data_IF_300167285536
#
_entry.id   IF_300167285536
#
_cell.length_a   1.000
_cell.length_b   1.000
_cell.length_c   1.000
_cell.angle_alpha   90.00
_cell.angle_beta   90.00
_cell.angle_gamma   90.00
#
_symmetry.space_group_name_H-M   'P 1'
#
loop_
_entity.id
_entity.type
_entity.pdbx_description
1 polymer ?
#
# COMPACT_ATOMS: atom_id res chain seq x y z
N UNK A 1 16.89 -12.12 5.02
CA UNK A 1 15.73 -12.11 3.62
C UNK A 1 16.73 -10.95 2.61
N UNK A 2 16.56 -11.44 1.55
CA UNK A 2 17.35 -10.58 0.28
C UNK A 2 15.64 -9.13 -0.16
N UNK A 3 16.29 -8.21 0.12
CA UNK A 3 15.32 -7.48 -1.00
C UNK A 3 14.62 -7.85 -2.32
N UNK A 4 13.75 -7.55 -2.59
CA UNK A 4 12.75 -8.33 -4.22
C UNK A 4 13.13 -6.74 -5.18
N UNK A 5 14.02 -6.08 -5.31
CA UNK A 5 14.93 -5.13 -6.20
C UNK A 5 14.17 -5.46 -7.96
N UNK A 6 13.11 -4.43 -8.31
CA UNK A 6 12.71 -4.32 -9.69
C UNK A 6 13.56 -2.91 -10.12
N UNK A 7 13.56 -1.99 -9.39
CA UNK A 7 15.11 -0.68 -10.19
C UNK A 7 15.33 -0.21 -9.31
N UNK A 8 16.91 0.38 -9.75
CA UNK A 8 18.05 0.92 -9.10
C UNK A 8 18.41 1.32 -9.71
N UNK A 9 19.00 2.91 -9.48
CA UNK A 9 19.83 3.71 -10.42
C UNK A 9 21.07 4.75 -9.17
N UNK A 10 21.02 5.30 -9.66
CA UNK A 10 21.94 5.98 -8.77
C UNK A 10 21.06 7.19 -7.16
N UNK A 11 20.30 7.17 -7.80
CA UNK A 11 19.16 8.12 -6.65
C UNK A 11 18.15 7.57 -5.90
N UNK A 12 18.07 6.02 -6.70
CA UNK A 12 16.23 5.59 -6.04
C UNK A 12 16.98 4.42 -6.00
N UNK A 13 15.71 3.35 -5.35
CA UNK A 13 15.36 2.32 -5.72
C UNK A 13 14.15 1.84 -5.02
N UNK A 14 13.75 1.10 -6.36
CA UNK A 14 12.37 0.38 -6.02
C UNK A 14 12.18 -1.14 -6.21
N UNK A 15 11.46 -1.40 -4.77
CA UNK A 15 11.05 -2.96 -4.46
C UNK A 15 9.91 -2.99 -4.40
N UNK A 16 9.82 -4.50 -4.00
CA UNK A 16 8.53 -5.11 -3.90
C UNK A 16 8.48 -5.30 -2.04
N UNK A 17 7.63 -4.65 -1.67
CA UNK A 17 7.47 -5.08 -0.25
C UNK A 17 6.23 -6.32 0.30
N UNK A 18 7.31 -7.27 0.73
CA UNK A 18 6.21 -8.55 1.04
C UNK A 18 5.13 -8.31 2.34
N UNK A 19 4.08 -8.88 1.83
CA UNK A 19 2.98 -8.46 3.11
C UNK A 19 3.94 -9.34 4.82
N UNK A 20 3.44 -7.98 5.99
CA UNK A 20 4.31 -8.95 6.92
C UNK A 20 5.33 -8.19 7.08
N UNK A 21 6.03 -7.71 6.10
CA UNK A 21 7.29 -6.64 6.97
C UNK A 21 6.76 -5.43 6.99
N UNK A 22 7.38 -4.70 7.98
CA UNK A 22 7.30 -3.62 7.56
C UNK A 22 8.35 -2.57 7.08
N UNK A 23 7.60 -1.70 6.44
CA UNK A 23 8.64 -0.43 5.38
C UNK A 23 9.22 0.42 6.19
N UNK A 24 9.61 0.38 7.74
CA UNK A 24 10.54 0.64 8.40
C UNK A 24 10.37 0.42 9.54
N UNK A 25 11.74 0.19 10.25
CA UNK A 25 11.62 -0.25 11.95
C UNK A 25 11.05 0.18 12.81
N UNK A 26 10.39 -0.16 13.59
CA UNK A 26 9.92 0.08 14.99
C UNK A 26 10.95 0.24 15.74
N UNK A 27 10.25 -0.33 16.93
CA UNK A 27 10.87 -0.76 18.40
C UNK A 27 11.04 -2.21 18.72
N UNK A 28 10.42 -3.32 17.62
CA UNK A 28 10.70 -4.38 17.73
C UNK A 28 11.95 -4.99 17.04
N UNK A 29 11.84 -5.88 16.92
CA UNK A 29 13.56 -6.43 16.57
C UNK A 29 12.96 -7.52 14.48
N UNK A 30 11.71 -6.83 14.39
CA UNK A 30 10.92 -7.41 12.98
C UNK A 30 11.98 -7.02 11.91
N UNK A 31 11.92 -7.53 10.86
CA UNK A 31 12.51 -7.23 10.10
C UNK A 31 11.69 -6.19 8.97
N UNK A 32 12.68 -5.07 8.38
CA UNK A 32 11.64 -3.60 7.90
C UNK A 32 12.67 -3.83 6.01
N UNK A 33 12.24 -3.08 5.29
CA UNK A 33 12.85 -3.04 4.12
C UNK A 33 14.02 -1.65 4.34
N UNK A 34 14.38 -1.36 5.34
CA UNK A 34 15.13 -0.33 5.15
C UNK A 34 16.26 -0.92 6.34
N UNK A 35 16.61 -1.37 6.89
CA UNK A 35 17.74 -2.84 7.24
C UNK A 35 17.67 -3.85 6.46
N UNK A 36 16.79 -4.12 5.49
CA UNK A 36 17.18 -4.95 4.41
C UNK A 36 17.79 -4.40 3.29
N UNK A 37 17.44 -2.72 2.79
CA UNK A 37 18.41 -2.20 1.65
C UNK A 37 19.91 -1.24 2.43
N UNK A 38 19.63 -1.17 3.61
CA UNK A 38 21.22 -0.64 3.90
C UNK A 38 21.96 -2.06 4.31
N UNK A 39 21.41 -2.95 4.61
CA UNK A 39 22.60 -4.24 4.42
C UNK A 39 22.65 -4.74 3.14
N UNK A 40 22.07 -4.25 2.06
CA UNK A 40 22.10 -4.98 0.71
C UNK A 40 23.59 -3.51 0.41
N UNK A 41 23.01 -2.25 0.35
CA UNK A 41 24.14 -1.30 0.16
C UNK A 41 25.59 -1.64 0.67
N UNK A 42 25.23 -1.75 2.12
CA UNK A 42 27.08 -2.22 2.49
C UNK A 42 27.46 -3.34 1.98
N UNK A 43 26.78 -4.35 1.09
CA UNK A 43 27.78 -5.22 0.59
C UNK A 43 28.29 -5.20 -0.85
N UNK A 44 27.25 -4.35 -1.46
CA UNK A 44 27.77 -3.52 -2.64
C UNK A 44 29.15 -2.25 -2.47
N UNK A 45 29.45 -1.50 -0.95
CA UNK A 45 30.89 -0.86 -0.74
C UNK A 45 29.72 0.45 -0.79
N UNK A 46 28.43 0.88 -0.52
CA UNK A 46 27.56 2.11 -1.00
C UNK A 46 27.52 2.42 0.15
N UNK A 47 27.40 3.99 0.48
CA UNK A 47 26.63 4.38 1.10
C UNK A 47 25.00 3.70 1.59
N UNK A 48 25.05 3.12 3.32
CA UNK A 48 23.73 2.67 3.58
C UNK A 48 22.81 3.81 4.42
N UNK A 49 22.79 5.13 3.37
CA UNK A 49 21.36 5.66 3.62
C UNK A 49 19.85 5.40 3.12
N UNK A 50 19.10 5.28 3.89
CA UNK A 50 17.56 4.81 3.22
C UNK A 50 16.55 5.74 3.22
N UNK A 51 16.34 6.61 2.66
CA UNK A 51 14.88 7.53 3.00
C UNK A 51 13.94 6.97 2.38
N UNK A 52 12.59 6.89 3.12
CA UNK A 52 11.57 6.10 2.73
C UNK A 52 10.56 7.24 2.51
N UNK A 53 10.17 6.72 0.84
CA UNK A 53 9.55 8.02 -0.10
C UNK A 53 8.14 7.74 0.08
N UNK A 54 7.37 6.77 0.21
CA UNK A 54 5.84 5.88 0.05
C UNK A 54 5.71 5.09 1.19
N UNK A 55 5.03 5.05 1.79
CA UNK A 55 4.68 3.62 2.99
C UNK A 55 3.46 2.69 2.70
N UNK A 56 3.68 1.39 2.57
CA UNK A 56 3.02 0.18 2.67
C UNK A 56 2.83 0.07 4.37
N UNK A 57 1.25 -0.46 4.51
CA UNK A 57 1.13 -0.91 5.73
C UNK A 57 1.81 -2.57 6.00
N UNK A 58 1.99 -3.05 7.61
CA UNK A 58 3.03 -3.90 7.29
C UNK A 58 1.98 -5.30 6.66
N UNK A 59 0.53 -5.61 6.92
CA UNK A 59 -0.10 -6.38 6.14
C UNK A 59 0.19 -6.41 4.70
N UNK A 60 0.01 -5.06 3.77
CA UNK A 60 0.71 -4.98 2.43
C UNK A 60 1.35 -5.20 1.65
N UNK A 61 1.50 -5.87 0.52
CA UNK A 61 2.25 -6.25 -0.44
C UNK A 61 2.20 -4.70 -1.73
N UNK A 62 3.72 -4.67 -2.06
CA UNK A 62 3.79 -3.78 -3.70
C UNK A 62 5.03 -3.19 -3.18
N UNK A 63 5.03 -2.05 -4.45
CA UNK A 63 5.70 -1.23 -4.40
C UNK A 63 5.96 -0.28 -3.76
N UNK A 64 7.23 -0.11 -3.35
CA UNK A 64 7.75 0.90 -2.09
C UNK A 64 9.28 1.62 -3.06
N UNK A 65 9.21 2.82 -2.92
CA UNK A 65 10.45 3.73 -3.15
C UNK A 65 11.05 4.23 -2.48
N UNK A 66 12.37 4.20 -2.23
CA UNK A 66 13.36 4.56 -1.30
C UNK A 66 14.29 5.45 -2.35
N UNK A 67 15.11 6.50 -1.48
CA UNK A 67 16.14 7.34 -1.98
C UNK A 67 17.65 6.49 -1.46
N UNK A 68 18.31 7.11 -1.89
CA UNK A 68 19.69 6.34 -1.31
C UNK A 68 20.23 7.84 -1.03
N UNK A 69 19.98 9.01 -0.97
CA UNK A 69 20.66 10.11 -0.03
C UNK A 69 19.72 11.06 0.25
N UNK A 70 19.66 11.74 1.01
CA UNK A 70 19.03 12.93 1.43
C UNK A 70 18.65 14.03 0.96
N UNK A 71 19.07 14.21 -0.58
CA UNK A 71 19.23 14.60 -1.34
C UNK A 71 18.36 14.20 -2.68
N UNK A 72 18.31 12.94 -2.72
CA UNK A 72 17.35 12.51 -3.58
C UNK A 72 16.35 12.25 -2.67
N UNK A 73 16.24 12.12 -1.74
CA UNK A 73 14.67 12.17 -0.73
C UNK A 73 14.32 13.21 -0.36
N UNK A 74 14.84 14.25 -0.77
CA UNK A 74 14.18 15.94 -0.90
C UNK A 74 13.47 16.33 -2.24
N UNK A 75 14.38 15.67 -3.28
CA UNK A 75 13.67 15.49 -4.61
C UNK A 75 12.91 14.87 -4.95
N UNK A 76 12.26 13.38 -4.85
CA UNK A 76 11.40 12.42 -4.79
C UNK A 76 10.07 13.11 -4.13
N UNK A 77 10.43 13.36 -2.12
CA UNK A 77 9.65 14.26 -2.13
C UNK A 77 8.68 14.63 -2.76
N UNK A 78 9.63 15.70 -3.33
CA UNK A 78 8.78 17.10 -4.00
C UNK A 78 8.33 16.39 -5.68
N UNK A 79 8.65 15.77 -5.75
CA UNK A 79 7.75 14.70 -7.07
C UNK A 79 6.77 13.97 -6.40
N UNK A 80 6.44 13.66 -5.37
CA UNK A 80 5.34 13.14 -4.66
C UNK A 80 4.43 14.06 -4.21
N UNK A 81 4.79 15.42 -4.56
CA UNK A 81 3.35 16.41 -4.26
C UNK A 81 3.05 17.00 -5.42
N UNK A 82 3.61 15.92 -6.80
CA UNK A 82 3.20 17.01 -7.88
C UNK A 82 2.16 15.50 -8.29
N UNK A 83 1.49 15.87 -9.62
CA UNK A 83 0.46 15.04 -10.46
C UNK A 83 1.50 13.75 -11.12
N UNK A 84 3.05 13.84 -10.90
CA UNK A 84 3.97 12.98 -11.54
C UNK A 84 4.02 12.18 -10.66
N UNK A 85 3.83 11.67 -9.62
CA UNK A 85 3.97 10.28 -8.60
C UNK A 85 3.01 9.39 -8.10
N UNK A 86 2.19 8.75 -9.57
CA UNK A 86 0.87 8.02 -8.85
C UNK A 86 0.92 6.52 -8.51
N UNK A 87 0.24 6.52 -7.79
CA UNK A 87 0.25 4.73 -6.80
C UNK A 87 -0.99 4.46 -7.42
N UNK A 88 -0.90 3.12 -8.25
CA UNK A 88 -2.02 2.51 -8.00
C UNK A 88 -1.90 1.18 -7.20
N UNK A 89 -3.69 0.56 -7.08
CA UNK A 89 -3.49 -0.87 -6.27
C UNK A 89 -4.54 -1.46 -6.72
N UNK A 90 -4.18 -2.52 -6.37
CA UNK A 90 -5.36 -3.52 -6.63
C UNK A 90 -5.80 -4.13 -5.35
N UNK A 91 -6.91 -4.16 -5.01
CA UNK A 91 -7.40 -4.83 -3.74
C UNK A 91 -8.84 -6.11 -4.17
N UNK A 92 -9.02 -6.95 -3.22
CA UNK A 92 -10.20 -7.83 -3.31
C UNK A 92 -11.10 -7.45 -2.16
N UNK A 93 -12.50 -7.10 -2.33
CA UNK A 93 -13.24 -6.72 -1.40
C UNK A 93 -14.25 -7.76 -1.17
N UNK A 94 -14.85 -7.49 0.25
CA UNK A 94 -16.14 -8.15 0.10
C UNK A 94 -17.30 -7.94 -0.66
N UNK A 95 -18.40 -9.15 -1.18
CA UNK A 95 -19.04 -8.24 -1.60
C UNK A 95 -19.35 -7.57 -3.26
N UNK A 96 -19.99 -7.79 -3.85
CA UNK A 96 -20.49 -7.28 -5.29
C UNK A 96 -20.40 -5.62 -5.04
N UNK A 97 -19.55 -4.90 -5.87
CA UNK A 97 -20.31 -3.58 -6.11
C UNK A 97 -21.04 -3.78 -7.17
N UNK A 98 -21.66 -2.68 -7.16
CA UNK A 98 -22.56 -2.17 -8.15
C UNK A 98 -22.30 -1.51 -9.55
N UNK A 99 -21.45 -0.48 -8.97
CA UNK A 99 -21.11 0.69 -9.77
C UNK A 99 -19.44 0.42 -10.28
N UNK A 100 -19.53 0.10 -11.64
CA UNK A 100 -18.38 -0.11 -12.28
C UNK A 100 -17.05 0.42 -12.15
N UNK A 101 -17.35 1.85 -11.92
CA UNK A 101 -16.57 2.95 -11.25
C UNK A 101 -16.74 4.01 -10.57
N UNK A 102 -15.90 4.94 -10.27
CA UNK A 102 -16.75 5.75 -8.87
C UNK A 102 -14.77 6.39 -7.89
N UNK A 103 -15.29 7.46 -7.48
CA UNK A 103 -14.70 8.55 -6.69
C UNK A 103 -15.24 8.21 -5.30
N UNK A 104 -14.33 7.92 -4.04
CA UNK A 104 -14.78 7.72 -2.84
C UNK A 104 -13.74 9.10 -2.42
N UNK A 105 -14.97 9.98 -1.35
CA UNK A 105 -14.48 11.38 -1.43
C UNK A 105 -14.93 10.95 0.28
N UNK A 106 -13.94 10.74 1.71
CA UNK A 106 -14.54 10.79 2.76
C UNK A 106 -13.61 12.39 3.88
N UNK A 107 -14.21 12.45 4.82
CA UNK A 107 -12.46 13.01 6.27
C UNK A 107 -12.69 11.86 7.08
N UNK A 108 -11.47 11.17 7.10
CA UNK A 108 -10.65 10.32 7.77
C UNK A 108 -9.83 11.12 9.30
N UNK A 109 -10.29 10.32 10.69
CA UNK A 109 -9.33 10.91 11.78
C UNK A 109 -8.57 9.63 11.91
N UNK A 110 -7.37 9.58 12.35
CA UNK A 110 -6.87 8.70 12.74
C UNK A 110 -6.41 8.41 13.85
N UNK A 111 -6.95 7.08 15.03
CA UNK A 111 -6.63 7.06 16.33
C UNK A 111 -5.50 6.24 16.62
N UNK A 112 -4.81 7.09 17.18
CA UNK A 112 -3.50 6.87 17.39
C UNK A 112 -3.02 5.67 18.72
N UNK A 113 -4.36 5.27 19.43
CA UNK A 113 -4.36 4.69 20.47
C UNK A 113 -4.76 3.42 20.29
N UNK A 114 -5.83 2.93 18.86
CA UNK A 114 -5.74 1.77 18.33
C UNK A 114 -5.29 1.70 17.08
N UNK A 115 -4.38 2.56 16.58
CA UNK A 115 -4.03 2.56 15.38
C UNK A 115 -4.65 2.20 14.32
N UNK A 116 -5.87 2.66 14.41
CA UNK A 116 -6.70 2.52 13.02
C UNK A 116 -7.54 3.83 12.47
N UNK A 117 -8.04 3.98 11.67
CA UNK A 117 -8.55 5.37 11.56
C UNK A 117 -10.48 5.24 10.98
N UNK A 118 -10.56 6.38 11.20
CA UNK A 118 -12.27 6.09 10.97
C UNK A 118 -12.58 6.94 10.07
N UNK A 119 -14.29 7.10 9.54
CA UNK A 119 -14.58 8.11 8.80
C UNK A 119 -15.15 9.08 9.92
N UNK A 120 -15.36 10.47 9.58
CA UNK A 120 -15.44 11.62 10.25
C UNK A 120 -16.45 12.85 9.81
N UNK A 121 -16.66 13.96 10.41
CA UNK A 121 -17.43 14.84 10.04
C UNK A 121 -15.88 15.81 9.36
N UNK A 122 -16.30 16.96 8.60
CA UNK A 122 -15.25 17.59 8.04
C UNK A 122 -14.71 18.36 9.32
N UNK A 123 -15.93 18.51 10.02
CA UNK A 123 -15.79 19.38 12.15
C UNK A 123 -14.69 19.13 12.96
N UNK A 124 -14.48 17.44 12.79
CA UNK A 124 -14.29 16.53 13.91
C UNK A 124 -12.49 16.99 13.77
N UNK A 125 -11.95 16.99 14.57
CA UNK A 125 -10.58 17.35 15.28
C UNK A 125 -9.79 16.45 14.61
N UNK A 126 -9.09 17.13 14.02
CA UNK A 126 -7.63 16.04 13.07
C UNK A 126 -8.59 15.38 11.45
N UNK A 127 -9.67 15.58 11.43
CA UNK A 127 -9.93 15.41 10.30
C UNK A 127 -9.61 16.07 9.09
N UNK A 128 -9.33 15.22 8.08
CA UNK A 128 -8.51 15.18 6.83
C UNK A 128 -9.19 14.46 5.69
N UNK A 129 -9.05 15.28 4.10
CA UNK A 129 -10.05 14.86 3.82
C UNK A 129 -8.78 14.12 2.83
N UNK A 130 -9.73 12.74 2.11
CA UNK A 130 -9.63 11.51 1.80
C UNK A 130 -10.01 10.92 0.27
N UNK A 131 -9.29 11.23 -0.75
CA UNK A 131 -10.22 11.18 -1.57
C UNK A 131 -9.48 9.75 -2.67
N UNK A 132 -10.04 8.94 -3.46
CA UNK A 132 -9.60 7.77 -4.45
C UNK A 132 -10.33 7.56 -5.36
N UNK A 133 -10.24 7.26 -6.70
CA UNK A 133 -10.69 6.52 -7.45
C UNK A 133 -10.87 4.96 -7.68
N UNK A 134 -11.52 4.67 -8.31
CA UNK A 134 -11.66 3.23 -8.20
C UNK A 134 -12.24 2.69 -9.20
N UNK A 135 -11.87 1.27 -9.82
CA UNK A 135 -12.40 0.58 -10.84
C UNK A 135 -12.88 -0.97 -10.81
N UNK A 136 -13.85 -1.19 -10.76
CA UNK A 136 -14.27 -3.03 -10.79
C UNK A 136 -13.72 -3.37 -12.19
N UNK A 137 -12.58 -4.34 -11.56
CA UNK A 137 -11.94 -4.87 -12.75
C UNK A 137 -11.90 -6.59 -12.77
N UNK A 138 -12.90 -7.16 -12.13
CA UNK A 138 -13.18 -8.53 -11.86
C UNK A 138 -14.22 -8.34 -10.99
N UNK A 139 -14.60 -10.07 -10.77
CA UNK A 139 -15.06 -10.59 -9.45
C UNK A 139 -15.05 -11.72 -8.81
N UNK A 140 -14.44 -12.42 -8.09
CA UNK A 140 -14.07 -13.50 -7.54
C UNK A 140 -15.19 -14.26 -6.66
N UNK A 141 -16.19 -15.41 -6.45
CA UNK A 141 -16.75 -16.07 -5.60
C UNK A 141 -17.40 -14.74 -4.90
N UNK A 142 -18.08 -14.07 -5.40
CA UNK A 142 -18.71 -12.89 -4.53
C UNK A 142 -18.25 -11.76 -4.39
N UNK A 143 -16.82 -11.65 -4.02
CA UNK A 143 -16.25 -10.38 -4.19
C UNK A 143 -15.95 -9.71 -5.31
N UNK A 144 -15.35 -8.48 -5.05
CA UNK A 144 -14.95 -7.62 -6.15
C UNK A 144 -13.40 -7.19 -5.83
N UNK A 145 -13.07 -7.47 -6.71
CA UNK A 145 -11.85 -6.92 -7.90
C UNK A 145 -11.44 -5.84 -7.96
N UNK A 146 -10.95 -4.94 -7.16
CA UNK A 146 -10.77 -3.38 -7.92
C UNK A 146 -9.08 -2.82 -8.05
N UNK A 147 -9.30 -2.18 -9.41
CA UNK A 147 -8.42 -1.28 -9.33
C UNK A 147 -8.47 -0.26 -8.77
N UNK A 148 -7.39 0.89 -7.95
CA UNK A 148 -7.48 2.21 -7.50
C UNK A 148 -6.08 3.00 -7.11
N UNK A 149 -6.67 4.22 -7.76
CA UNK A 149 -5.71 4.88 -7.96
C UNK A 149 -6.47 6.13 -6.55
N UNK A 150 -5.02 6.67 -5.74
CA UNK A 150 -5.11 7.28 -4.62
C UNK A 150 -5.10 8.83 -4.95
N UNK A 151 -5.87 9.75 -4.97
CA UNK A 151 -5.89 11.22 -5.34
C UNK A 151 -4.70 11.47 -4.06
N UNK A 152 -5.14 11.01 -2.48
CA UNK A 152 -4.98 11.35 -1.15
C UNK A 152 -3.69 10.12 -0.85
N UNK A 153 -3.06 10.23 0.65
CA UNK A 153 -2.53 9.00 1.29
C UNK A 153 -2.61 9.09 2.38
N UNK A 154 -4.01 9.54 2.93
CA UNK A 154 -4.35 9.02 4.13
C UNK A 154 -3.73 7.72 5.06
N UNK A 155 -3.72 7.37 6.29
CA UNK A 155 -3.41 6.40 7.26
C UNK A 155 -4.89 5.22 7.38
N UNK A 156 -4.28 4.16 6.63
CA UNK A 156 -5.33 3.33 6.21
C UNK A 156 -6.57 3.31 5.10
N UNK A 157 -6.49 4.21 4.11
CA UNK A 157 -6.95 5.52 3.60
C UNK A 157 -7.88 4.07 2.81
N UNK A 158 -7.57 3.12 1.72
CA UNK A 158 -8.53 2.29 1.33
C UNK A 158 -9.04 1.76 2.17
N UNK A 159 -8.33 0.98 2.84
CA UNK A 159 -9.17 -0.01 3.93
C UNK A 159 -10.49 0.27 4.54
N UNK A 160 -10.18 1.97 5.16
CA UNK A 160 -11.45 2.79 5.87
C UNK A 160 -12.28 3.07 4.99
N UNK A 161 -11.98 3.53 3.82
CA UNK A 161 -13.24 3.74 2.53
C UNK A 161 -13.81 2.77 1.93
N UNK A 162 -12.99 1.50 1.76
CA UNK A 162 -14.21 0.28 1.44
C UNK A 162 -15.10 -0.23 2.95
N UNK A 163 -14.53 -0.50 4.16
CA UNK A 163 -14.87 -1.04 4.99
C UNK A 163 -16.21 -0.41 5.57
N UNK A 164 -16.13 1.14 4.97
CA UNK A 164 -17.61 1.78 5.71
C UNK A 164 -18.66 1.87 5.02
N UNK A 165 -18.15 0.95 3.52
CA UNK A 165 -19.19 1.33 2.96
C UNK A 165 -19.90 -0.47 2.56
N UNK A 166 -19.39 -1.17 3.87
CA UNK A 166 -19.68 -2.46 3.81
C UNK A 166 -19.01 -3.54 2.46
N UNK A 167 -17.95 -3.00 1.62
CA UNK A 167 -16.96 -3.76 1.31
C UNK A 167 -15.45 -4.00 1.90
N UNK A 168 -15.62 -4.40 3.04
CA UNK A 168 -13.82 -4.37 3.17
C UNK A 168 -13.11 -5.42 2.98
N UNK A 169 -11.86 -5.11 3.06
CA UNK A 169 -11.00 -5.58 2.36
C UNK A 169 -11.16 -7.13 2.67
N UNK A 170 -10.25 -7.95 1.82
CA UNK A 170 -10.46 -9.37 1.95
C UNK A 170 -8.75 -9.97 3.29
N UNK A 171 -9.30 -10.26 3.76
CA UNK A 171 -7.92 -10.34 5.25
C UNK A 171 -8.02 -9.63 6.23
N UNK A 172 -8.61 -8.52 5.97
CA UNK A 172 -9.05 -7.13 7.25
C UNK A 172 -9.37 -7.44 8.19
N UNK A 173 -8.61 -8.03 9.11
CA UNK A 173 -8.90 -8.09 10.87
C UNK A 173 -9.01 -7.11 11.40
N UNK A 174 -8.57 -5.37 11.11
CA UNK A 174 -8.92 -4.45 11.73
C UNK A 174 -10.41 -3.58 11.46
N UNK A 175 -10.75 -4.06 9.78
CA UNK A 175 -12.01 -3.17 9.23
C UNK A 175 -12.76 -4.08 9.24
N UNK A 176 -13.03 -5.20 8.76
CA UNK A 176 -13.77 -6.31 8.26
C UNK A 176 -13.71 -7.53 8.99
N UNK A 177 -14.58 -8.34 9.25
CA UNK A 177 -15.32 -9.84 9.86
C UNK A 177 -14.02 -10.10 9.25
N UNK A 178 -13.63 -11.43 10.33
CA UNK A 178 -12.51 -12.40 10.11
C UNK A 178 -13.42 -13.63 9.61
N UNK A 179 -13.86 -13.40 8.33
CA UNK A 179 -14.87 -14.53 7.42
C UNK A 179 -13.63 -15.38 6.91
N UNK A 180 -13.55 -16.54 6.90
CA UNK A 180 -12.68 -17.93 6.72
C UNK A 180 -12.74 -17.21 5.39
N UNK A 181 -11.27 -17.54 4.77
CA UNK A 181 -11.03 -17.01 3.00
C UNK A 181 -11.03 -18.55 2.80
N UNK A 182 -12.69 -18.81 1.87
CA UNK A 182 -12.69 -20.08 1.26
C UNK A 182 -13.29 -19.36 -0.03
N UNK A 183 -12.39 -20.30 -0.71
CA UNK A 183 -11.76 -19.66 -1.96
C UNK A 183 -10.65 -19.91 -3.07
N UNK A 184 -10.41 -19.46 -4.23
CA UNK A 184 -9.25 -19.37 -5.09
C UNK A 184 -8.15 -18.47 -4.32
N UNK A 185 -8.61 -17.40 -3.39
CA UNK A 185 -7.66 -17.07 -2.93
C UNK A 185 -7.22 -17.20 -2.21
N UNK A 186 -5.58 -16.74 -2.05
CA UNK A 186 -4.62 -17.51 -0.88
C UNK A 186 -3.78 -16.20 -0.63
N UNK A 187 -4.48 -15.89 0.67
CA UNK A 187 -3.26 -14.91 1.59
C UNK A 187 -2.68 -15.90 2.50
N UNK A 188 -1.38 -14.89 2.35
CA UNK A 188 -0.16 -15.25 3.61
C UNK A 188 -0.59 -15.03 4.88
N UNK A 189 -0.49 -15.81 5.89
CA UNK A 189 -1.08 -15.57 7.01
C UNK A 189 -0.57 -13.76 7.77
N UNK A 190 -1.62 -13.02 8.16
CA UNK A 190 -1.80 -11.94 8.26
C UNK A 190 -1.76 -10.76 7.15
N UNK A 191 -1.88 -11.05 5.97
CA UNK A 191 -1.77 -10.55 4.65
C UNK A 191 -3.50 -9.80 4.50
N UNK A 192 -3.15 -9.16 4.02
CA UNK A 192 -4.85 -8.29 3.07
C UNK A 192 -4.74 -8.09 1.55
N UNK A 193 -5.79 -8.32 1.23
CA UNK A 193 -5.91 -8.32 0.06
C UNK A 193 -5.84 -6.90 -0.95
N UNK A 194 -4.49 -6.33 -0.51
CA UNK A 194 -4.10 -5.10 -1.21
C UNK A 194 -3.01 -5.38 -1.43
N UNK A 195 -2.57 -4.61 -3.09
CA UNK A 195 -1.00 -4.22 -3.28
C UNK A 195 -0.85 -3.46 -3.95
N UNK A 196 0.35 -2.72 -3.84
CA UNK A 196 0.93 -1.35 -4.37
C UNK A 196 1.22 -2.19 -6.11
N UNK A 197 0.65 -2.30 -6.70
CA UNK A 197 0.89 -3.06 -8.39
C UNK A 197 1.83 -2.32 -9.28
N UNK A 198 1.66 -0.32 -8.85
CA UNK A 198 2.24 0.40 -9.73
C UNK A 198 2.50 1.19 -9.31
N UNK A 199 3.49 2.01 -9.46
CA UNK A 199 4.21 3.80 -8.91
C UNK A 199 4.57 3.86 -10.31
N UNK A 200 3.94 5.16 -10.92
CA UNK A 200 4.67 6.33 -11.35
C UNK A 200 5.86 7.27 -10.40
N UNK A 201 7.21 7.44 -11.39
CA UNK A 201 7.92 8.15 -10.37
C UNK A 201 8.98 9.01 -11.26
N UNK A 202 9.38 9.60 -12.11
CA UNK A 202 10.27 10.27 -12.46
C UNK A 202 10.33 10.22 -13.72
N UNK A 203 8.76 9.66 -14.63
CA UNK A 203 8.54 10.05 -15.60
C UNK A 203 8.38 8.41 -16.07
N UNK A 204 8.61 7.28 -15.28
CA UNK A 204 8.80 5.96 -15.70
C UNK A 204 7.90 5.48 -14.82
N UNK A 205 7.19 3.99 -15.36
CA UNK A 205 6.35 3.45 -15.27
C UNK A 205 7.00 1.97 -14.51
N UNK A 206 6.52 1.91 -13.27
CA UNK A 206 6.72 0.39 -12.40
C UNK A 206 5.48 -0.32 -12.27
N UNK A 207 5.63 -2.21 -12.68
CA UNK A 207 4.80 -2.51 -11.76
C UNK A 207 4.84 -3.74 -11.53
N UNK A 208 3.92 -4.40 -10.67
CA UNK A 208 4.31 -5.90 -10.11
C UNK A 208 2.81 -6.31 -9.95
N UNK A 209 2.89 -7.60 -10.38
CA UNK A 209 1.36 -8.82 -9.93
C UNK A 209 1.13 -8.62 -8.15
N UNK A 210 -0.08 -8.96 -8.16
CA UNK A 210 -0.62 -9.58 -6.76
C UNK A 210 -0.36 -10.21 -6.40
N UNK A 211 0.40 -11.17 -5.11
CA UNK A 211 0.50 -12.33 -4.78
C UNK A 211 -0.54 -13.42 -4.85
N UNK A 212 -1.77 -12.85 -4.47
CA UNK A 212 -3.31 -13.15 -3.88
C UNK A 212 -4.27 -13.31 -5.28
N UNK A 213 -3.64 -12.90 -6.32
CA UNK A 213 -4.61 -13.17 -7.27
C UNK A 213 -3.44 -14.59 -8.56
N UNK A 214 -2.47 -14.81 -8.13
CA UNK A 214 -2.27 -16.03 -8.70
C UNK A 214 -2.90 -17.26 -8.21
N UNK A 215 -3.60 -17.75 -9.69
CA UNK A 215 -4.36 -19.09 -9.34
C UNK A 215 -3.07 -19.85 -9.23
N UNK A 216 -3.41 -20.81 -8.35
CA UNK A 216 -2.71 -22.09 -7.96
C UNK A 216 -2.86 -23.09 -9.50
N UNK A 217 -2.05 -23.24 -10.12
CA UNK A 217 -1.96 -24.14 -10.92
C UNK A 217 -2.56 -25.72 -10.49
#
# INVERSE_FOLDING_TARGET
>A
MKPDIIYEDDGMIICRKPAGVLAQGSRSFDADMVSMLMTYRRKKGEDTYIGVINRLDRPVEGLMVFAKSSRDAARLNRLMQQDTFNKTYIAVVWGCIDAVEGTLTDYLVKDAGSNTSHVASEDEPGAKRAELNYRVIGSLDGMSVVRIQLVTGRHHQIRVQFASRGHALVGDAKYGSNSNIAGKLVLANGQIALCACAVDVAGRHYETEPSFLKIAE
#
